data_IF_097640241050
#
_entry.id   IF_097640241050
#
_cell.length_a   1.000
_cell.length_b   1.000
_cell.length_c   1.000
_cell.angle_alpha   90.00
_cell.angle_beta   90.00
_cell.angle_gamma   90.00
#
_symmetry.space_group_name_H-M   'P 1'
#
loop_
_entity.id
_entity.type
_entity.pdbx_description
1 polymer ?
#
# COMPACT_ATOMS: atom_id res chain seq x y z
N UNK A 1 -1.81 1.23 20.74
CA UNK A 1 -2.88 0.09 20.81
C UNK A 1 -3.63 -0.46 19.91
N UNK A 2 -3.41 -1.80 19.12
CA UNK A 2 -4.34 -2.81 18.26
C UNK A 2 -5.35 -2.47 19.24
N UNK A 3 -6.55 -2.02 18.49
CA UNK A 3 -8.14 -2.39 19.29
C UNK A 3 -8.94 -3.38 18.10
N UNK A 4 -8.86 -2.83 16.92
CA UNK A 4 -9.40 -4.39 15.66
C UNK A 4 -8.60 -4.57 14.46
N UNK A 5 -8.63 -5.50 14.56
CA UNK A 5 -7.99 -6.25 13.31
C UNK A 5 -9.56 -6.31 11.93
N UNK A 6 -9.30 -5.69 11.00
CA UNK A 6 -10.06 -6.35 9.75
C UNK A 6 -9.52 -7.17 8.77
N UNK A 7 -9.40 -8.51 8.81
CA UNK A 7 -8.75 -9.48 8.50
C UNK A 7 -9.15 -9.78 7.08
N UNK A 8 -9.63 -9.82 6.47
CA UNK A 8 -10.49 -9.25 5.28
C UNK A 8 -9.80 -8.45 4.36
N UNK A 9 -9.83 -6.77 5.14
CA UNK A 9 -8.97 -5.67 4.26
C UNK A 9 -7.24 -5.66 4.41
N UNK A 10 -6.78 -6.48 5.50
CA UNK A 10 -5.31 -6.29 5.99
C UNK A 10 -5.08 -5.07 6.97
N UNK A 11 -5.98 -4.48 7.61
CA UNK A 11 -6.14 -3.10 7.68
C UNK A 11 -6.33 -3.37 9.70
N UNK A 12 -5.62 -2.76 10.33
CA UNK A 12 -4.98 -2.51 11.91
C UNK A 12 -6.13 -1.18 12.33
N UNK A 13 -7.00 -1.00 13.09
CA UNK A 13 -7.51 -0.02 14.18
C UNK A 13 -6.64 0.59 15.25
N UNK A 14 -6.38 1.34 15.34
CA UNK A 14 -4.95 1.55 16.67
C UNK A 14 -5.42 2.80 16.97
N UNK A 15 -4.95 3.04 18.38
CA UNK A 15 -4.65 4.15 19.15
C UNK A 15 -2.83 4.26 19.33
N UNK A 16 -2.60 5.31 18.74
CA UNK A 16 -1.34 5.27 18.80
C UNK A 16 -0.88 6.57 20.03
N UNK A 17 -0.05 6.51 20.63
CA UNK A 17 0.65 6.87 21.77
C UNK A 17 2.33 7.65 21.58
N UNK A 18 2.38 9.12 21.84
CA UNK A 18 3.44 9.52 21.98
C UNK A 18 4.46 8.68 23.40
N UNK A 19 5.72 8.89 23.27
CA UNK A 19 6.84 8.49 24.51
C UNK A 19 6.71 9.25 25.68
N UNK A 20 6.12 8.77 26.70
CA UNK A 20 6.02 9.49 28.03
C UNK A 20 4.84 10.14 28.02
N UNK A 21 3.47 9.80 27.23
CA UNK A 21 2.11 9.80 27.65
C UNK A 21 1.43 8.91 28.40
N UNK A 22 0.70 9.14 29.11
CA UNK A 22 -0.28 8.01 29.74
C UNK A 22 -0.56 7.25 28.41
N UNK A 23 -1.24 5.61 29.09
CA UNK A 23 -1.74 4.78 27.86
C UNK A 23 -3.14 5.06 27.91
N UNK A 24 -3.65 5.86 28.33
CA UNK A 24 -5.29 6.21 28.54
C UNK A 24 -6.01 6.80 27.20
N UNK A 25 -6.77 6.21 26.23
CA UNK A 25 -7.10 6.78 25.21
C UNK A 25 -7.43 8.34 25.18
N UNK A 26 -7.77 8.85 26.37
CA UNK A 26 -7.81 10.17 26.09
C UNK A 26 -6.97 11.04 25.77
N UNK A 27 -5.42 10.34 26.39
CA UNK A 27 -4.34 10.76 25.69
C UNK A 27 -3.68 10.04 24.32
N UNK A 28 -4.36 9.69 23.51
CA UNK A 28 -4.31 9.01 22.41
C UNK A 28 -4.00 10.43 21.43
N UNK A 29 -2.97 9.93 20.48
CA UNK A 29 -2.82 10.80 19.24
C UNK A 29 -4.51 11.09 18.60
N UNK A 30 -5.11 9.98 18.55
CA UNK A 30 -6.65 10.22 18.10
C UNK A 30 -7.67 10.82 18.71
N UNK A 31 -7.55 11.31 20.30
CA UNK A 31 -8.26 11.81 20.44
C UNK A 31 -7.98 13.49 20.52
N UNK A 32 -6.34 13.56 20.60
CA UNK A 32 -5.82 15.14 20.35
C UNK A 32 -5.90 15.33 19.01
N UNK A 33 -6.34 14.43 17.84
CA UNK A 33 -6.35 15.17 16.83
C UNK A 33 -8.05 15.51 16.61
N UNK A 34 -8.78 14.72 17.33
CA UNK A 34 -10.13 14.77 17.44
C UNK A 34 -10.74 16.21 18.26
N UNK A 35 -10.28 16.33 19.20
CA UNK A 35 -10.26 17.19 20.27
C UNK A 35 -9.44 19.12 19.82
N UNK A 36 -8.79 18.71 18.43
CA UNK A 36 -8.04 20.22 18.02
C UNK A 36 -8.53 20.81 17.05
N UNK A 37 -8.12 22.65 17.70
CA UNK A 37 -9.59 23.63 17.36
C UNK A 37 -9.28 24.29 15.72
N UNK A 38 -8.51 23.15 14.89
CA UNK A 38 -8.46 23.18 14.16
C UNK A 38 -10.01 22.49 13.34
N UNK A 39 -10.50 21.53 13.74
CA UNK A 39 -11.92 21.17 13.42
C UNK A 39 -12.89 22.00 13.87
N UNK A 40 -12.57 23.20 14.93
CA UNK A 40 -14.07 23.86 15.54
C UNK A 40 -14.45 24.63 14.32
N UNK A 41 -13.31 25.20 13.71
CA UNK A 41 -13.22 26.41 12.81
C UNK A 41 -13.13 26.03 11.04
N UNK A 42 -13.45 24.64 10.65
CA UNK A 42 -13.76 24.26 9.34
C UNK A 42 -14.41 22.66 9.48
N UNK A 43 -15.74 23.01 9.11
CA UNK A 43 -16.66 21.88 8.98
C UNK A 43 -16.49 21.22 7.87
N UNK A 44 -15.93 21.48 6.83
CA UNK A 44 -15.95 20.55 5.66
C UNK A 44 -14.65 20.19 4.82
N UNK A 45 -13.68 19.41 5.74
CA UNK A 45 -12.60 19.22 5.18
C UNK A 45 -12.89 17.58 5.40
N UNK A 46 -13.97 17.07 4.66
CA UNK A 46 -13.71 15.54 4.14
C UNK A 46 -12.94 14.50 3.81
N UNK A 47 -11.96 13.98 4.41
CA UNK A 47 -10.99 13.38 3.44
C UNK A 47 -11.46 11.86 3.41
N UNK A 48 -12.46 11.76 2.56
CA UNK A 48 -13.05 10.45 1.64
C UNK A 48 -12.64 10.12 0.48
N UNK A 49 -11.72 9.53 0.39
CA UNK A 49 -11.23 8.30 -0.52
C UNK A 49 -12.50 7.15 -0.83
N UNK A 50 -13.46 7.85 -1.67
CA UNK A 50 -14.24 6.94 -2.49
C UNK A 50 -13.46 6.44 -3.78
N UNK A 51 -13.49 5.35 -4.35
CA UNK A 51 -13.13 5.61 -5.80
C UNK A 51 -14.35 5.53 -6.26
N UNK A 52 -14.98 5.99 -6.86
CA UNK A 52 -15.63 6.13 -8.27
C UNK A 52 -16.07 7.76 -8.51
N UNK A 53 -16.46 8.23 -9.88
CA UNK A 53 -17.57 8.96 -10.12
C UNK A 53 -17.54 10.55 -10.14
N UNK A 54 -17.18 10.92 -11.21
CA UNK A 54 -17.66 12.72 -11.52
C UNK A 54 -18.61 12.98 -10.81
N UNK A 55 -18.24 14.02 -10.14
CA UNK A 55 -19.85 14.85 -10.39
C UNK A 55 -19.22 16.63 -10.25
N UNK A 56 -19.54 17.64 -11.29
CA UNK A 56 -19.12 18.46 -11.98
C UNK A 56 -19.36 19.86 -10.89
N UNK A 57 -18.64 20.50 -10.46
CA UNK A 57 -18.96 22.01 -9.62
C UNK A 57 -18.90 23.10 -10.91
N UNK A 58 -20.18 23.80 -10.91
CA UNK A 58 -20.26 24.48 -12.51
C UNK A 58 -19.63 25.89 -11.73
N UNK A 59 -18.76 26.52 -12.47
CA UNK A 59 -18.26 28.19 -12.73
C UNK A 59 -18.72 28.50 -14.17
N UNK A 60 -19.38 29.69 -14.24
CA UNK A 60 -19.74 30.50 -15.07
C UNK A 60 -18.77 31.59 -15.67
N UNK A 61 -18.67 31.31 -16.94
CA UNK A 61 -18.21 32.62 -17.87
C UNK A 61 -18.26 31.78 -19.50
N UNK A 62 -18.82 32.95 -20.15
CA UNK A 62 -19.24 33.28 -21.55
C UNK A 62 -17.71 33.03 -22.50
N UNK A 63 -17.81 32.54 -23.47
CA UNK A 63 -17.39 32.61 -25.34
C UNK A 63 -17.38 31.52 -26.24
N UNK A 64 -17.64 31.52 -27.16
CA UNK A 64 -17.59 30.90 -28.55
C UNK A 64 -16.71 29.65 -28.46
N UNK A 65 -16.39 28.77 -29.08
CA UNK A 65 -16.73 27.99 -31.09
C UNK A 65 -16.98 26.74 -30.86
N UNK A 66 -17.50 26.59 -31.68
CA UNK A 66 -18.52 25.19 -32.24
C UNK A 66 -17.34 24.70 -32.96
N UNK A 67 -17.16 23.03 -32.99
CA UNK A 67 -17.39 21.81 -33.42
C UNK A 67 -18.12 21.11 -33.31
N UNK A 68 -19.01 20.72 -34.17
CA UNK A 68 -20.16 19.62 -33.97
C UNK A 68 -19.73 18.35 -34.81
N UNK A 69 -19.93 17.13 -34.20
CA UNK A 69 -19.96 15.96 -34.90
C UNK A 69 -20.61 14.55 -33.95
N UNK A 70 -21.54 14.04 -34.71
CA UNK A 70 -22.03 12.46 -34.48
C UNK A 70 -22.00 12.07 -33.57
N UNK A 71 -23.03 11.87 -32.77
CA UNK A 71 -24.17 10.39 -32.37
C UNK A 71 -23.38 9.39 -33.02
N UNK A 72 -22.52 8.23 -32.06
CA UNK A 72 -22.79 7.05 -32.87
C UNK A 72 -22.92 5.98 -31.57
N UNK A 73 -24.16 5.82 -31.75
CA UNK A 73 -24.92 4.75 -30.71
C UNK A 73 -24.24 2.84 -31.27
N UNK A 74 -23.33 2.14 -30.40
CA UNK A 74 -23.27 0.74 -30.54
C UNK A 74 -23.29 -0.07 -29.68
N UNK A 75 -24.20 -1.38 -29.94
CA UNK A 75 -25.38 -1.90 -29.30
C UNK A 75 -24.46 -2.87 -28.33
N UNK A 76 -25.31 -3.85 -27.34
CA UNK A 76 -24.32 -4.70 -25.84
C UNK A 76 -24.99 -6.51 -27.22
N UNK A 77 -23.52 -6.71 -27.31
CA UNK A 77 -23.47 -7.91 -28.08
C UNK A 77 -22.77 -9.24 -26.55
N UNK A 78 -23.85 -9.79 -25.91
CA UNK A 78 -23.85 -10.91 -24.64
C UNK A 78 -22.77 -11.79 -25.55
N UNK A 79 -21.89 -12.27 -24.91
CA UNK A 79 -21.21 -13.31 -25.11
C UNK A 79 -20.09 -13.87 -24.40
N UNK A 80 -20.29 -14.64 -22.88
CA UNK A 80 -19.79 -15.61 -22.34
C UNK A 80 -19.14 -16.58 -23.48
N UNK A 81 -17.94 -17.38 -23.78
CA UNK A 81 -17.46 -18.39 -22.07
C UNK A 81 -15.91 -18.29 -22.36
N UNK A 82 -15.61 -18.30 -20.66
CA UNK A 82 -14.41 -19.46 -20.84
C UNK A 82 -14.10 -19.70 -19.02
N UNK A 83 -14.05 -20.43 -18.41
CA UNK A 83 -14.06 -20.30 -17.21
C UNK A 83 -12.30 -20.76 -17.27
N UNK A 84 -11.80 -19.53 -16.94
CA UNK A 84 -10.11 -19.20 -16.89
C UNK A 84 -9.63 -20.62 -15.38
N UNK A 85 -9.07 -20.75 -15.52
CA UNK A 85 -8.94 -22.12 -13.96
C UNK A 85 -7.98 -20.71 -13.28
N UNK A 86 -8.35 -20.74 -11.92
CA UNK A 86 -7.87 -20.32 -10.88
C UNK A 86 -6.64 -20.88 -10.86
N UNK A 87 -5.42 -20.03 -11.28
CA UNK A 87 -3.98 -20.38 -10.55
C UNK A 87 -4.09 -20.36 -9.17
N UNK A 88 -4.32 -20.83 -8.21
CA UNK A 88 -4.29 -21.56 -7.08
C UNK A 88 -2.58 -20.99 -6.64
N UNK A 89 -2.20 -19.94 -5.94
CA UNK A 89 -0.58 -19.71 -6.27
C UNK A 89 -0.49 -20.50 -5.19
N UNK A 90 0.16 -21.76 -5.21
CA UNK A 90 1.11 -22.61 -4.55
C UNK A 90 1.47 -21.74 -3.17
N UNK A 91 1.11 -22.48 -1.98
CA UNK A 91 1.47 -21.72 -0.75
C UNK A 91 3.17 -21.01 -0.29
N UNK A 92 4.32 -21.71 -0.90
CA UNK A 92 5.19 -21.93 -0.93
C UNK A 92 5.90 -20.56 -1.41
N UNK A 93 5.11 -19.59 -2.17
CA UNK A 93 5.85 -18.57 -3.02
C UNK A 93 5.98 -17.09 -1.80
N UNK A 94 5.59 -17.25 -1.15
CA UNK A 94 5.48 -15.83 -0.39
C UNK A 94 5.95 -15.77 1.22
N UNK A 95 6.01 -14.90 1.65
CA UNK A 95 6.27 -14.95 3.14
C UNK A 95 5.74 -15.22 4.20
N UNK A 96 6.08 -16.26 5.84
CA UNK A 96 5.33 -16.15 6.60
C UNK A 96 4.74 -14.86 7.14
N UNK A 97 3.09 -14.83 7.38
CA UNK A 97 2.31 -13.50 8.15
C UNK A 97 3.12 -13.47 9.11
N UNK A 98 3.12 -12.09 8.97
CA UNK A 98 3.57 -11.00 10.29
C UNK A 98 2.93 -11.41 11.87
N UNK A 99 3.67 -11.81 12.79
CA UNK A 99 3.30 -12.06 14.26
C UNK A 99 2.37 -10.91 14.29
N UNK A 100 0.99 -10.51 14.12
CA UNK A 100 0.30 -9.30 14.62
C UNK A 100 -0.12 -9.32 15.94
N UNK A 101 0.44 -8.21 16.83
CA UNK A 101 -0.10 -7.70 18.24
C UNK A 101 -2.01 -7.96 18.05
N UNK A 102 -2.48 -8.85 19.45
CA UNK A 102 -3.65 -9.14 19.60
C UNK A 102 -4.63 -8.27 20.16
N UNK A 103 -5.59 -7.89 19.80
CA UNK A 103 -6.44 -6.77 19.98
C UNK A 103 -6.06 -6.58 21.50
N UNK A 104 -6.11 -5.57 22.04
CA UNK A 104 -5.70 -4.58 23.52
C UNK A 104 -4.01 -4.96 23.45
N UNK A 105 -3.43 -5.59 22.58
CA UNK A 105 -2.08 -5.37 23.42
C UNK A 105 -1.33 -3.73 23.10
N UNK A 106 -0.41 -3.62 23.16
CA UNK A 106 0.65 -2.56 22.79
C UNK A 106 1.97 -3.27 22.00
N UNK A 107 2.31 -1.92 21.04
CA UNK A 107 3.24 -2.21 20.25
C UNK A 107 3.71 -1.07 19.74
N UNK A 108 5.56 -1.23 20.17
CA UNK A 108 5.96 0.21 19.93
C UNK A 108 5.98 -0.29 17.77
N UNK A 109 5.99 1.34 17.20
CA UNK A 109 5.65 1.36 15.59
C UNK A 109 6.65 2.24 15.00
N UNK A 110 6.65 2.20 13.68
CA UNK A 110 7.41 3.08 13.28
C UNK A 110 6.45 3.76 12.11
N UNK A 111 6.11 4.79 11.88
CA UNK A 111 5.42 5.28 11.14
C UNK A 111 5.81 5.57 9.23
N UNK A 112 6.05 4.63 8.50
CA UNK A 112 7.04 4.65 7.42
C UNK A 112 6.16 5.44 6.58
N UNK A 113 4.78 5.75 6.45
CA UNK A 113 4.09 6.31 5.32
C UNK A 113 2.69 7.04 6.30
N UNK A 114 2.23 8.23 6.31
CA UNK A 114 1.03 8.78 6.77
C UNK A 114 0.38 9.71 5.72
N UNK A 115 -0.23 9.00 5.11
CA UNK A 115 -1.53 9.81 3.98
C UNK A 115 -2.40 10.48 4.84
N UNK A 116 -3.22 10.13 5.81
CA UNK A 116 -4.03 10.85 6.74
C UNK A 116 -5.05 9.83 7.72
N UNK A 117 -5.05 9.97 9.19
CA UNK A 117 -5.63 8.96 9.77
C UNK A 117 -6.18 8.04 9.86
N UNK A 118 -7.59 7.70 8.28
CA UNK A 118 -7.75 6.73 8.14
C UNK A 118 -7.05 5.68 7.36
N UNK A 119 -5.68 5.99 6.59
CA UNK A 119 -4.52 5.45 6.18
C UNK A 119 -3.46 5.97 6.07
N UNK A 120 -2.53 5.02 7.17
CA UNK A 120 -0.76 5.11 7.25
C UNK A 120 -0.77 3.46 7.14
N UNK A 121 1.21 3.71 6.95
CA UNK A 121 1.53 2.35 7.18
C UNK A 121 2.82 2.14 8.59
N UNK A 122 2.43 0.64 9.22
CA UNK A 122 3.38 1.32 10.31
C UNK A 122 4.25 -0.08 10.10
N UNK A 123 5.23 -0.15 10.90
CA UNK A 123 5.91 -1.22 10.95
C UNK A 123 6.23 -1.51 12.27
N UNK A 124 6.04 -2.70 12.56
CA UNK A 124 7.13 -3.07 14.07
C UNK A 124 8.49 -2.58 14.70
N UNK A 125 8.64 -1.94 15.75
CA UNK A 125 10.04 -1.77 15.93
C UNK A 125 10.41 -2.50 16.21
N UNK A 126 10.21 -3.21 16.69
CA UNK A 126 11.40 -4.45 17.38
C UNK A 126 12.12 -5.48 15.51
N UNK A 127 11.30 -5.46 14.69
CA UNK A 127 11.88 -5.37 13.43
C UNK A 127 12.44 -5.08 12.61
N UNK A 128 12.74 -3.51 12.81
CA UNK A 128 13.68 -2.58 12.41
C UNK A 128 15.09 -3.19 11.90
N UNK A 129 15.65 -3.83 12.81
CA UNK A 129 17.11 -4.43 12.23
C UNK A 129 17.03 -5.39 11.65
N UNK A 130 16.11 -6.20 11.80
CA UNK A 130 15.86 -7.42 10.33
C UNK A 130 15.24 -7.23 9.22
N UNK A 131 14.54 -5.99 9.34
CA UNK A 131 14.62 -5.10 7.94
C UNK A 131 15.56 -4.91 7.48
N UNK A 132 16.20 -3.91 8.27
CA UNK A 132 17.62 -3.09 7.76
C UNK A 132 18.36 -4.07 7.02
N UNK A 133 18.75 -5.21 8.12
CA UNK A 133 19.75 -7.00 7.71
C UNK A 133 18.93 -7.30 6.16
N UNK A 134 17.94 -6.84 5.63
CA UNK A 134 17.19 -8.03 4.61
C UNK A 134 18.10 -7.09 3.83
N UNK A 135 17.53 -5.85 4.26
CA UNK A 135 17.51 -4.49 2.78
C UNK A 135 19.07 -4.41 2.74
N UNK A 136 20.10 -4.49 3.36
CA UNK A 136 21.38 -4.62 3.11
C UNK A 136 22.60 -5.79 1.99
N UNK A 137 21.31 -6.76 2.80
CA UNK A 137 21.76 -8.59 2.20
C UNK A 137 21.15 -8.32 0.62
N UNK A 138 19.85 -7.72 0.37
CA UNK A 138 20.04 -7.93 -0.51
C UNK A 138 20.29 -6.92 -1.76
N UNK A 139 21.27 -5.69 -1.54
CA UNK A 139 21.85 -4.58 -1.93
C UNK A 139 23.41 -5.41 -2.45
N UNK A 140 23.91 -6.39 -1.44
CA UNK A 140 25.17 -7.35 -2.11
C UNK A 140 24.63 -8.27 -3.22
N UNK A 141 23.38 -8.92 -2.62
CA UNK A 141 23.38 -9.95 -3.71
C UNK A 141 23.02 -9.63 -5.21
N UNK A 142 21.74 -8.73 -5.21
CA UNK A 142 21.45 -8.61 -6.87
C UNK A 142 22.18 -7.45 -7.29
N UNK A 143 23.08 -6.19 -6.78
CA UNK A 143 23.84 -5.76 -7.60
C UNK A 143 25.28 -6.42 -8.07
N UNK A 144 25.51 -7.56 -7.76
CA UNK A 144 26.54 -8.43 -7.92
C UNK A 144 26.00 -9.69 -9.51
N UNK A 145 24.78 -10.05 -9.12
CA UNK A 145 23.66 -11.03 -9.04
C UNK A 145 23.35 -10.87 -10.92
N UNK A 146 23.59 -11.12 -12.10
CA UNK A 146 23.77 -11.35 -13.41
C UNK A 146 22.13 -11.23 -13.54
N UNK A 147 20.97 -10.40 -14.32
CA UNK A 147 19.49 -10.55 -14.92
C UNK A 147 19.38 -11.80 -15.61
N UNK A 148 18.60 -12.31 -14.51
CA UNK A 148 17.89 -13.91 -15.43
C UNK A 148 16.40 -13.17 -15.94
N UNK A 149 16.26 -13.95 -17.27
CA UNK A 149 14.96 -13.90 -17.98
C UNK A 149 13.70 -13.85 -16.81
N UNK A 150 13.00 -12.78 -17.19
CA UNK A 150 11.30 -12.60 -16.05
C UNK A 150 10.41 -12.53 -16.73
N UNK A 151 9.23 -13.58 -16.57
CA UNK A 151 8.17 -13.52 -16.84
C UNK A 151 7.69 -12.87 -15.45
N UNK A 152 7.36 -11.55 -16.21
CA UNK A 152 6.37 -10.78 -14.94
C UNK A 152 4.74 -10.89 -15.01
N UNK A 153 4.65 -11.42 -13.34
CA UNK A 153 3.11 -11.93 -13.50
C UNK A 153 2.48 -10.70 -12.19
N UNK A 154 1.24 -10.43 -12.41
CA UNK A 154 0.69 -9.40 -11.47
C UNK A 154 0.27 -10.05 -10.23
N UNK A 155 0.22 -9.65 -8.97
CA UNK A 155 0.21 -9.90 -7.74
C UNK A 155 0.70 -11.05 -7.40
N UNK A 156 2.21 -11.00 -8.05
CA UNK A 156 3.71 -11.94 -7.45
C UNK A 156 4.62 -10.85 -7.36
N UNK A 157 5.34 -11.78 -6.29
CA UNK A 157 6.41 -10.90 -5.08
C UNK A 157 8.19 -10.95 -6.23
N UNK A 158 8.43 -9.71 -5.77
CA UNK A 158 9.93 -9.92 -6.55
C UNK A 158 10.84 -9.13 -5.75
N UNK A 159 12.04 -8.79 -6.35
CA UNK A 159 13.15 -7.77 -5.92
C UNK A 159 13.43 -6.73 -6.69
N UNK A 160 13.00 -5.84 -6.85
CA UNK A 160 13.13 -4.38 -7.75
C UNK A 160 13.87 -3.35 -7.10
N UNK A 161 14.58 -2.71 -8.03
CA UNK A 161 15.54 -1.39 -8.09
C UNK A 161 14.99 -0.16 -7.90
N UNK A 162 15.10 0.36 -6.66
CA UNK A 162 14.01 1.64 -6.68
C UNK A 162 15.53 3.23 -6.25
N UNK A 163 16.05 3.97 -6.87
CA UNK A 163 17.09 4.43 -6.70
C UNK A 163 18.22 3.33 -6.67
N UNK A 164 18.90 3.77 -5.58
CA UNK A 164 20.40 3.20 -5.05
C UNK A 164 19.76 1.80 -4.53
N UNK A 165 19.38 1.51 -3.92
CA UNK A 165 18.00 0.40 -2.95
C UNK A 165 17.55 -1.05 -3.81
N UNK A 166 17.74 -1.96 -3.27
CA UNK A 166 16.40 -3.12 -3.69
C UNK A 166 15.97 -3.27 -2.51
N UNK A 167 14.76 -3.41 -2.97
CA UNK A 167 13.31 -3.48 -2.18
C UNK A 167 12.75 -4.92 -2.62
N UNK A 168 11.98 -5.58 -1.61
CA UNK A 168 11.01 -7.07 -1.71
C UNK A 168 9.79 -5.80 -2.13
N UNK A 169 8.88 -5.76 -3.42
CA UNK A 169 7.62 -5.43 -4.13
C UNK A 169 6.54 -6.81 -4.45
N UNK A 170 5.59 -5.94 -4.68
CA UNK A 170 4.33 -7.00 -5.66
C UNK A 170 4.06 -6.20 -6.76
N UNK A 171 3.98 -6.61 -7.84
CA UNK A 171 3.16 -5.95 -8.85
C UNK A 171 2.00 -5.67 -9.38
N UNK A 172 1.55 -4.43 -8.65
CA UNK A 172 -0.01 -4.21 -8.72
C UNK A 172 -0.41 -3.99 -10.30
N UNK A 173 0.59 -3.70 -11.26
CA UNK A 173 -0.03 -3.19 -12.42
C UNK A 173 1.53 -3.57 -13.53
N UNK A 174 0.84 -3.67 -14.92
CA UNK A 174 2.02 -3.61 -16.21
C UNK A 174 1.13 -3.14 -17.10
N UNK A 175 2.32 -1.92 -17.42
CA UNK A 175 2.10 -0.93 -17.65
C UNK A 175 2.52 -0.88 -19.49
N UNK A 176 1.70 -0.53 -20.41
CA UNK A 176 2.09 -0.58 -21.86
C UNK A 176 3.42 -0.21 -21.93
N UNK A 177 4.36 0.76 -21.70
CA UNK A 177 5.20 1.47 -21.93
C UNK A 177 6.37 0.84 -21.33
N UNK A 178 6.60 -0.56 -20.22
CA UNK A 178 7.67 -0.77 -19.95
C UNK A 178 8.06 -0.79 -18.45
N UNK A 179 6.67 -0.13 -18.10
CA UNK A 179 6.72 0.32 -16.62
C UNK A 179 5.79 -0.54 -15.66
N UNK A 180 6.32 -0.52 -14.59
CA UNK A 180 5.26 -1.67 -13.60
C UNK A 180 4.96 -0.48 -12.19
N UNK A 181 3.49 -0.60 -12.20
CA UNK A 181 2.97 -0.28 -10.32
C UNK A 181 3.59 -1.43 -9.95
N UNK A 182 4.36 -0.81 -8.63
CA UNK A 182 4.60 -1.85 -7.27
C UNK A 182 4.07 -1.29 -6.54
N UNK A 183 4.19 -2.50 -5.26
CA UNK A 183 4.02 -1.63 -3.75
C UNK A 183 4.96 -2.60 -3.19
N UNK A 184 5.84 -1.47 -2.27
CA UNK A 184 6.98 -1.74 -1.52
C UNK A 184 6.08 -2.66 -0.51
N UNK A 185 6.62 -3.71 -0.73
CA UNK A 185 5.63 -4.60 1.19
C UNK A 185 6.57 -4.36 2.32
N UNK A 186 7.50 -3.62 2.76
CA UNK A 186 7.81 -3.30 3.51
C UNK A 186 7.74 -1.99 4.08
N UNK A 187 7.75 -0.99 3.61
CA UNK A 187 7.56 0.04 3.50
C UNK A 187 5.97 0.99 3.46
N UNK A 188 5.31 0.12 2.50
CA UNK A 188 3.93 0.44 2.12
C UNK A 188 3.70 1.40 1.27
N UNK A 189 4.78 1.70 0.11
CA UNK A 189 4.85 2.85 -0.46
C UNK A 189 4.11 2.19 -2.10
N UNK A 190 3.63 2.94 -2.97
CA UNK A 190 3.33 2.65 -3.71
C UNK A 190 4.53 3.27 -5.24
N UNK A 191 5.11 2.59 -6.07
CA UNK A 191 6.25 3.19 -7.41
C UNK A 191 6.42 2.93 -8.24
N UNK A 192 6.86 3.51 -9.53
CA UNK A 192 6.60 2.95 -10.47
C UNK A 192 8.30 3.13 -11.18
N UNK A 193 8.19 1.34 -11.93
CA UNK A 193 9.97 0.79 -11.85
C UNK A 193 9.81 0.20 -13.36
N UNK A 194 10.98 0.46 -14.16
CA UNK A 194 10.95 -0.44 -14.83
C UNK A 194 11.00 -1.49 -15.05
N UNK A 195 10.85 -2.37 -16.09
CA UNK A 195 10.98 -4.10 -16.16
C UNK A 195 12.23 -4.35 -15.84
N UNK A 196 13.11 -3.82 -16.66
CA UNK A 196 14.70 -4.33 -16.65
C UNK A 196 15.25 -4.03 -14.80
N UNK A 197 14.39 -3.78 -13.68
CA UNK A 197 15.12 -2.80 -12.98
C UNK A 197 14.46 -3.96 -11.87
N UNK A 198 13.05 -5.21 -12.21
CA UNK A 198 13.00 -5.96 -11.63
C UNK A 198 13.55 -7.83 -11.41
N UNK A 199 13.42 -8.56 -10.63
CA UNK A 199 14.66 -10.02 -10.62
C UNK A 199 13.43 -10.47 -9.93
N UNK A 200 13.26 -11.99 -9.76
CA UNK A 200 12.40 -12.68 -8.87
C UNK A 200 13.30 -12.74 -7.95
N UNK A 201 12.54 -12.55 -6.51
CA UNK A 201 12.95 -12.74 -5.08
C UNK A 201 13.38 -13.94 -4.77
N UNK A 202 14.70 -14.01 -4.49
CA UNK A 202 15.26 -15.73 -4.17
C UNK A 202 14.84 -16.03 -2.49
N UNK A 203 14.12 -16.76 -2.49
CA UNK A 203 13.83 -17.89 -1.25
C UNK A 203 14.88 -17.22 0.60
N UNK A 204 15.63 -17.17 0.66
CA UNK A 204 16.76 -16.72 1.43
C UNK A 204 15.79 -14.86 1.56
N UNK A 205 15.29 -14.43 1.18
CA UNK A 205 14.62 -12.62 1.09
C UNK A 205 13.26 -12.52 1.01
N UNK A 206 11.97 -14.41 1.42
CA UNK A 206 11.09 -14.94 1.57
C UNK A 206 11.01 -15.33 3.18
N UNK A 207 12.24 -15.05 3.84
CA UNK A 207 12.11 -15.48 5.21
C UNK A 207 11.74 -14.63 6.32
N UNK A 208 12.08 -13.31 6.13
CA UNK A 208 11.33 -12.18 7.13
C UNK A 208 9.75 -11.99 6.41
N UNK A 209 8.66 -11.74 7.19
CA UNK A 209 7.59 -11.43 6.93
C UNK A 209 7.54 -10.26 6.48
N UNK A 210 6.33 -9.69 5.81
CA UNK A 210 6.22 -8.35 5.04
C UNK A 210 6.03 -6.90 6.38
N UNK A 211 6.93 -5.98 6.69
CA UNK A 211 6.83 -5.58 7.42
C UNK A 211 5.73 -4.17 7.77
N UNK A 212 5.09 -3.83 5.96
CA UNK A 212 4.00 -2.71 6.56
C UNK A 212 3.13 -3.41 6.50
N UNK A 213 2.69 -2.94 7.68
CA UNK A 213 0.96 -3.07 8.35
C UNK A 213 0.06 -1.70 7.43
N UNK A 214 -0.99 -1.85 7.08
CA UNK A 214 -1.98 -0.54 6.96
C UNK A 214 -2.85 -0.57 8.20
N UNK A 215 -2.31 0.86 8.52
CA UNK A 215 -3.14 1.10 9.75
C UNK A 215 -4.46 2.26 9.41
N UNK A 216 -5.44 2.35 10.73
CA UNK A 216 -5.99 3.73 10.66
C UNK A 216 -6.25 3.49 11.75
N UNK A 217 -6.65 5.08 12.50
CA UNK A 217 -6.87 5.49 14.08
C UNK A 217 -8.23 5.24 14.37
N UNK A 218 -8.22 4.75 15.17
CA UNK A 218 -9.52 4.11 15.94
C UNK A 218 -10.01 5.58 16.53
N UNK A 219 -11.39 5.33 16.62
CA UNK A 219 -12.65 6.43 17.21
C UNK A 219 -13.56 7.32 15.78
#
# INVERSE_FOLDING_TARGET
KVVKQDRPKGIAHVYLFTPGSSLDADHSVNQQIKNADLWQHQKDVFLSVTPSGTSSAKVTSDTVSALQLASGKLEKSLSDPAREPSSVASADDMPPPLPLSKTGELMDVYVSVACHPGHFIVQPWKELHNLEALMEEMILYYSTTEKKPLSIGKNKLYAAKIGNQWYRVIIKGILKNGFLSVYEVDYGKHEFVRTEKVQPLTDTFRKLPFQAITAQLAG
#
